data_IF_869907748347
#
_entry.id   IF_869907748347
#
_cell.length_a   1.000
_cell.length_b   1.000
_cell.length_c   1.000
_cell.angle_alpha   90.00
_cell.angle_beta   90.00
_cell.angle_gamma   90.00
#
_symmetry.space_group_name_H-M   'P 1'
#
loop_
_entity.id
_entity.type
_entity.pdbx_description
1 polymer ?
#
# COMPACT_ATOMS: atom_id res chain seq x y z
N UNK A 1 -2.95 26.11 -13.00
CA UNK A 1 -2.97 25.02 -13.28
C UNK A 1 -3.48 23.30 -12.82
N UNK A 2 -4.02 22.46 -13.61
CA UNK A 2 -5.26 21.76 -13.32
C UNK A 2 -4.08 20.30 -13.07
N UNK A 3 -4.68 19.47 -12.01
CA UNK A 3 -3.78 18.37 -11.42
C UNK A 3 -3.09 17.42 -13.04
N UNK A 4 -4.29 17.62 -13.84
CA UNK A 4 -4.06 16.85 -14.99
C UNK A 4 -2.71 17.38 -15.65
N UNK A 5 -2.80 18.72 -15.54
CA UNK A 5 -1.54 19.80 -16.75
C UNK A 5 -0.51 19.50 -15.66
N UNK A 6 -0.12 19.78 -14.81
CA UNK A 6 0.83 19.15 -13.36
C UNK A 6 1.53 17.89 -13.91
N UNK A 7 0.70 17.10 -13.49
CA UNK A 7 1.16 15.37 -13.92
C UNK A 7 1.74 15.54 -15.03
N UNK A 8 1.24 16.08 -16.24
CA UNK A 8 1.58 16.20 -17.70
C UNK A 8 2.68 16.66 -17.79
N UNK A 9 3.11 18.09 -17.14
CA UNK A 9 4.52 19.03 -17.20
C UNK A 9 5.30 17.65 -16.49
N UNK A 10 4.95 17.62 -15.23
CA UNK A 10 5.99 16.95 -14.50
C UNK A 10 6.99 15.60 -15.28
N UNK A 11 5.84 14.95 -15.93
CA UNK A 11 6.20 13.89 -16.61
C UNK A 11 7.27 14.52 -18.20
N UNK A 12 6.78 15.45 -18.74
CA UNK A 12 7.78 15.73 -20.17
C UNK A 12 8.98 16.38 -19.49
N UNK A 13 8.74 16.70 -17.97
CA UNK A 13 10.22 17.75 -17.64
C UNK A 13 11.19 16.74 -17.60
N UNK A 14 10.14 15.25 -16.60
CA UNK A 14 11.53 14.45 -16.09
C UNK A 14 11.95 14.07 -17.45
N UNK A 15 11.14 13.96 -18.78
CA UNK A 15 12.11 13.25 -20.04
C UNK A 15 13.11 14.51 -20.30
N UNK A 16 12.87 15.32 -20.23
CA UNK A 16 13.85 16.86 -20.91
C UNK A 16 15.16 16.33 -19.67
N UNK A 17 14.97 16.19 -18.67
CA UNK A 17 15.75 16.62 -17.60
C UNK A 17 16.84 15.38 -17.75
N UNK A 18 16.36 14.30 -18.11
CA UNK A 18 17.55 12.81 -18.72
C UNK A 18 18.78 13.63 -19.31
N UNK A 19 18.50 14.33 -19.73
CA UNK A 19 19.33 15.33 -21.10
C UNK A 19 20.23 16.25 -21.05
N UNK A 20 19.47 17.41 -20.11
CA UNK A 20 19.73 18.87 -20.59
C UNK A 20 19.76 19.53 -18.89
N UNK A 21 18.76 18.89 -18.28
CA UNK A 21 18.20 20.08 -16.94
C UNK A 21 18.86 19.97 -15.98
N UNK A 22 19.16 21.12 -15.19
CA UNK A 22 19.80 21.19 -13.52
C UNK A 22 18.91 20.85 -12.43
N UNK A 23 19.29 19.46 -11.92
CA UNK A 23 18.96 18.48 -10.71
C UNK A 23 18.06 19.52 -9.84
N UNK A 24 18.34 21.21 -9.63
CA UNK A 24 17.53 21.53 -8.89
C UNK A 24 16.20 22.31 -9.79
N UNK A 25 16.46 22.35 -10.56
CA UNK A 25 15.14 22.75 -10.92
C UNK A 25 14.14 21.56 -11.51
N UNK A 26 14.76 20.47 -11.67
CA UNK A 26 13.67 19.10 -11.93
C UNK A 26 13.42 18.90 -10.86
N UNK A 27 13.85 18.89 -9.68
CA UNK A 27 13.34 18.85 -7.87
C UNK A 27 11.88 20.18 -7.93
N UNK A 28 11.90 21.20 -8.44
CA UNK A 28 10.98 22.26 -8.46
C UNK A 28 9.88 21.43 -8.69
N UNK A 29 10.14 20.81 -10.00
CA UNK A 29 9.10 20.12 -10.93
C UNK A 29 8.08 18.97 -10.27
N UNK A 30 9.30 18.53 -9.61
CA UNK A 30 8.62 17.20 -8.60
C UNK A 30 8.09 17.68 -7.18
N UNK A 31 8.31 18.50 -6.95
CA UNK A 31 7.76 19.30 -5.51
C UNK A 31 6.22 19.80 -5.80
N UNK A 32 6.46 20.34 -7.02
CA UNK A 32 4.88 20.89 -7.54
C UNK A 32 3.97 19.53 -7.52
N UNK A 33 4.13 17.87 -8.60
CA UNK A 33 4.00 17.26 -8.64
C UNK A 33 2.96 16.58 -7.11
N UNK A 34 3.96 16.74 -6.51
CA UNK A 34 3.64 15.98 -4.63
C UNK A 34 2.75 16.23 -4.19
N UNK A 35 3.40 17.92 -4.23
CA UNK A 35 2.04 18.65 -3.86
C UNK A 35 0.59 18.60 -4.39
N UNK A 36 0.31 18.30 -5.74
CA UNK A 36 -0.69 18.34 -6.29
C UNK A 36 -1.39 16.91 -6.15
N UNK A 37 -0.29 15.79 -5.88
CA UNK A 37 -0.55 14.46 -5.69
C UNK A 37 -1.67 14.41 -4.18
N UNK A 38 -0.90 14.86 -3.30
CA UNK A 38 -1.25 15.22 -1.97
C UNK A 38 -2.66 15.84 -1.64
N UNK A 39 -3.31 17.21 -2.60
CA UNK A 39 -4.15 17.80 -2.55
C UNK A 39 -5.38 16.90 -3.43
N UNK A 40 -5.02 16.23 -3.89
CA UNK A 40 -6.10 14.71 -4.92
C UNK A 40 -6.03 13.75 -4.11
N UNK A 41 -4.80 13.55 -3.41
CA UNK A 41 -5.42 12.58 -2.17
C UNK A 41 -6.37 13.16 -0.94
N UNK A 42 -6.19 14.34 -0.62
CA UNK A 42 -7.30 14.74 0.09
C UNK A 42 -8.79 14.68 -0.07
N UNK A 43 -9.03 14.63 -0.93
CA UNK A 43 -10.38 14.45 -2.05
C UNK A 43 -10.84 13.12 -2.14
N UNK A 44 -10.30 11.96 -1.92
CA UNK A 44 -10.40 11.21 -2.14
C UNK A 44 -11.32 10.18 -1.40
N UNK A 45 -12.51 9.96 -2.15
CA UNK A 45 -13.54 9.03 -1.05
C UNK A 45 -13.13 7.40 -1.50
N UNK A 46 -14.14 6.61 -0.77
CA UNK A 46 -14.17 5.32 -1.09
C UNK A 46 -14.83 4.51 -2.25
N UNK A 47 -15.31 5.14 -2.84
CA UNK A 47 -16.56 4.91 -4.13
C UNK A 47 -15.44 5.54 -5.34
N UNK A 48 -15.24 6.52 -5.37
CA UNK A 48 -13.81 6.98 -6.50
C UNK A 48 -13.20 5.63 -6.70
N UNK A 49 -12.46 5.66 -5.34
CA UNK A 49 -10.92 4.88 -5.60
C UNK A 49 -11.41 3.54 -5.88
N UNK A 50 -12.08 2.47 -5.33
CA UNK A 50 -12.65 1.24 -5.42
C UNK A 50 -13.41 1.34 -7.25
N UNK A 51 -14.27 2.38 -7.56
CA UNK A 51 -14.90 2.19 -9.02
C UNK A 51 -13.57 2.54 -9.98
N UNK A 52 -12.27 3.42 -9.65
CA UNK A 52 -11.07 3.47 -10.52
C UNK A 52 -10.18 2.25 -10.46
N UNK A 53 -10.91 1.04 -9.53
CA UNK A 53 -9.70 0.25 -8.91
C UNK A 53 -8.41 0.28 -8.61
N UNK A 54 -8.71 1.47 -7.60
CA UNK A 54 -7.16 1.58 -6.94
C UNK A 54 -7.25 1.49 -5.51
N UNK A 55 -8.55 1.07 -5.30
CA UNK A 55 -8.86 0.16 -3.50
C UNK A 55 -8.39 -1.04 -3.01
N UNK A 56 -7.22 -0.92 -2.53
CA UNK A 56 -6.86 -2.03 -1.66
C UNK A 56 -7.22 -2.63 -0.20
N UNK A 57 -7.81 -3.69 0.08
CA UNK A 57 -8.23 -4.54 1.28
C UNK A 57 -7.09 -5.37 2.11
N UNK A 58 -6.93 -5.33 3.13
CA UNK A 58 -5.91 -5.83 3.49
C UNK A 58 -6.92 -6.26 4.77
N UNK A 59 -7.23 -7.52 5.41
CA UNK A 59 -7.98 -7.77 6.69
C UNK A 59 -6.69 -8.08 7.96
N UNK A 60 -6.42 -7.06 8.59
CA UNK A 60 -5.91 -6.66 9.73
C UNK A 60 -6.44 -6.82 11.31
N UNK A 61 -5.33 -8.02 12.22
CA UNK A 61 -5.54 -7.66 13.49
C UNK A 61 -6.50 -6.51 14.08
N UNK A 62 -7.46 -6.51 14.80
CA UNK A 62 -8.30 -5.93 15.44
C UNK A 62 -7.47 -5.00 16.79
N UNK A 63 -7.04 -6.15 17.64
CA UNK A 63 -5.96 -5.84 18.70
C UNK A 63 -4.77 -4.96 18.65
N UNK A 64 -3.91 -4.38 19.49
CA UNK A 64 -2.66 -4.15 19.46
C UNK A 64 -1.96 -4.68 19.28
N UNK A 65 -1.88 -6.12 19.41
CA UNK A 65 -0.92 -7.21 19.31
C UNK A 65 -0.17 -6.91 18.24
N UNK A 66 1.54 -6.80 18.77
CA UNK A 66 2.38 -7.05 17.87
C UNK A 66 2.92 -8.45 17.73
N UNK A 67 2.76 -8.88 16.35
CA UNK A 67 3.06 -10.25 15.77
C UNK A 67 4.44 -10.54 15.58
N UNK A 68 4.99 -11.65 16.01
CA UNK A 68 6.40 -11.89 16.31
C UNK A 68 6.29 -12.90 14.48
N UNK A 69 7.26 -12.55 13.74
CA UNK A 69 6.92 -13.88 12.54
C UNK A 69 8.99 -14.14 12.70
N UNK A 70 8.76 -15.83 12.61
CA UNK A 70 9.94 -16.10 12.40
C UNK A 70 10.63 -15.63 10.69
N UNK A 71 11.81 -15.49 10.99
CA UNK A 71 12.37 -14.96 9.57
C UNK A 71 13.92 -15.68 9.10
N UNK A 72 13.76 -16.06 8.09
CA UNK A 72 14.57 -17.20 6.81
C UNK A 72 15.72 -16.53 6.25
N UNK A 73 16.77 -16.98 6.06
CA UNK A 73 18.05 -16.96 5.16
C UNK A 73 17.24 -17.52 3.82
N UNK A 74 18.14 -16.65 2.63
CA UNK A 74 18.24 -17.65 1.40
C UNK A 74 19.09 -18.53 1.94
N UNK A 75 18.71 -19.91 1.28
CA UNK A 75 19.08 -21.36 1.70
C UNK A 75 18.41 -21.94 2.92
N UNK A 76 17.13 -21.16 3.62
CA UNK A 76 16.30 -22.75 3.83
C UNK A 76 16.79 -22.53 5.73
N UNK A 77 17.85 -22.01 6.08
CA UNK A 77 17.75 -21.69 7.39
C UNK A 77 17.05 -21.06 8.19
N UNK A 78 16.25 -21.87 9.06
CA UNK A 78 15.27 -20.97 9.67
C UNK A 78 16.33 -20.46 10.91
N UNK A 79 15.94 -18.99 11.14
CA UNK A 79 16.97 -18.31 11.97
C UNK A 79 15.98 -18.02 13.63
N UNK A 80 16.65 -18.27 14.49
CA UNK A 80 15.77 -17.51 15.84
C UNK A 80 15.18 -16.40 16.22
N UNK A 81 16.03 -15.17 15.03
CA UNK A 81 15.28 -14.15 14.98
C UNK A 81 14.04 -13.93 14.63
N UNK A 82 12.98 -14.34 15.60
CA UNK A 82 11.71 -13.51 15.65
C UNK A 82 11.75 -11.99 14.71
N UNK A 83 10.90 -11.37 13.95
CA UNK A 83 10.99 -10.22 13.76
C UNK A 83 9.92 -10.12 13.72
N UNK A 84 10.07 -8.31 14.68
CA UNK A 84 8.66 -8.01 15.20
C UNK A 84 7.74 -7.31 13.75
N UNK A 85 6.72 -7.73 13.48
CA UNK A 85 5.55 -7.12 12.38
C UNK A 85 4.08 -6.67 13.62
N UNK A 86 3.93 -4.94 13.23
CA UNK A 86 3.27 -4.49 13.51
C UNK A 86 2.12 -4.18 12.50
N UNK A 87 1.33 -4.83 12.25
CA UNK A 87 0.71 -4.94 11.13
C UNK A 87 -0.82 -4.68 11.43
N UNK A 88 -1.18 -4.31 12.66
CA UNK A 88 -2.49 -4.33 13.28
C UNK A 88 -3.35 -3.03 12.74
N UNK A 89 -4.89 -2.90 13.28
CA UNK A 89 -5.36 -1.51 13.47
C UNK A 89 -4.74 -0.41 13.49
N UNK A 90 -4.93 -0.38 15.28
CA UNK A 90 -4.00 0.47 16.24
C UNK A 90 -2.66 0.77 15.78
N UNK A 91 -2.06 0.02 15.13
CA UNK A 91 -0.54 0.00 14.71
C UNK A 91 -0.17 1.34 13.15
N UNK A 92 -1.68 1.04 12.36
CA UNK A 92 -1.48 1.86 11.21
C UNK A 92 -0.94 3.52 11.24
N UNK A 93 -1.11 4.30 12.18
CA UNK A 93 -0.49 5.25 12.18
C UNK A 93 0.82 5.44 12.36
N UNK A 94 1.37 4.42 13.02
CA UNK A 94 2.60 4.12 12.63
C UNK A 94 3.79 4.46 11.25
N UNK A 95 2.90 3.62 10.44
CA UNK A 95 2.87 3.29 8.95
C UNK A 95 2.55 4.72 8.13
N UNK A 96 2.27 5.99 8.66
CA UNK A 96 1.29 7.04 7.96
C UNK A 96 2.93 8.04 8.71
N UNK A 97 3.56 8.12 9.80
CA UNK A 97 4.28 9.07 9.81
C UNK A 97 5.50 8.87 8.72
N UNK A 98 6.25 9.93 8.15
CA UNK A 98 7.36 9.38 6.69
C UNK A 98 8.44 9.74 7.90
N UNK A 99 8.53 10.19 9.20
CA UNK A 99 9.75 10.29 10.04
C UNK A 99 10.13 8.62 10.41
N UNK A 100 9.28 7.99 10.46
CA UNK A 100 9.18 6.66 10.80
C UNK A 100 10.63 6.00 9.79
N UNK A 101 10.08 6.10 8.63
CA UNK A 101 10.76 5.54 7.34
C UNK A 101 11.85 6.69 6.59
N UNK A 102 11.55 7.59 6.91
CA UNK A 102 13.41 8.54 6.75
C UNK A 102 14.45 8.43 7.76
N UNK A 103 14.05 8.17 9.06
CA UNK A 103 15.16 7.77 10.12
C UNK A 103 15.63 6.27 10.18
N UNK A 104 15.17 5.35 8.72
CA UNK A 104 14.98 3.87 8.92
C UNK A 104 14.98 2.83 9.75
N UNK A 105 13.84 3.82 10.85
CA UNK A 105 13.53 3.03 11.86
C UNK A 105 12.39 1.80 11.47
N UNK A 106 12.24 1.43 10.46
CA UNK A 106 11.17 0.50 9.75
C UNK A 106 11.20 -0.66 10.49
N UNK A 107 12.91 -1.31 10.74
CA UNK A 107 12.29 -2.74 11.33
C UNK A 107 12.53 -2.48 13.06
N UNK A 108 12.70 -1.72 13.61
CA UNK A 108 12.44 -1.30 15.08
C UNK A 108 11.04 -1.30 15.37
N UNK A 109 10.64 -0.78 14.19
CA UNK A 109 8.74 -0.44 14.58
C UNK A 109 8.35 -1.50 13.85
N UNK A 110 8.76 -2.38 13.26
CA UNK A 110 8.11 -3.53 12.35
C UNK A 110 7.02 -3.06 11.40
N UNK A 111 7.36 -1.78 10.91
CA UNK A 111 6.37 -1.17 9.74
C UNK A 111 6.73 -2.10 8.27
N UNK A 112 6.97 -3.40 8.30
CA UNK A 112 7.12 -4.00 7.38
C UNK A 112 6.31 -4.18 6.17
N UNK A 113 6.53 -4.58 5.09
CA UNK A 113 5.63 -4.12 3.67
C UNK A 113 4.71 -5.05 3.93
N UNK A 114 3.33 -5.11 3.80
CA UNK A 114 2.43 -6.00 4.33
C UNK A 114 1.34 -5.97 2.99
N UNK A 115 1.03 -7.44 2.66
CA UNK A 115 -0.03 -8.24 2.14
C UNK A 115 -1.56 -7.61 2.10
N UNK A 116 -1.96 -7.31 0.69
CA UNK A 116 -3.43 -7.21 0.28
C UNK A 116 -4.01 -7.84 -0.58
N UNK A 117 -5.06 -7.50 -1.05
CA UNK A 117 -5.97 -7.86 -2.18
C UNK A 117 -6.07 -6.62 -2.93
N UNK A 118 -5.94 -6.19 -3.94
CA UNK A 118 -6.19 -4.86 -5.08
C UNK A 118 -7.54 -5.40 -5.48
N UNK A 119 -8.39 -4.42 -4.72
CA UNK A 119 -9.96 -4.77 -5.94
C UNK A 119 -10.05 -4.31 -6.93
N UNK A 120 -11.08 -5.33 -7.24
CA UNK A 120 -11.40 -4.66 -8.84
C UNK A 120 -12.84 -4.49 -8.66
N UNK A 121 -13.44 -3.42 -9.38
CA UNK A 121 -14.86 -2.74 -9.18
C UNK A 121 -16.09 -4.09 -9.98
N UNK A 122 -15.79 -5.06 -11.03
CA UNK A 122 -16.16 -5.93 -11.98
C UNK A 122 -16.91 -6.74 -10.52
N UNK A 123 -16.41 -7.00 -9.41
CA UNK A 123 -16.80 -7.75 -8.70
C UNK A 123 -17.03 -7.28 -7.36
N UNK A 124 -17.77 -8.44 -6.32
CA UNK A 124 -18.30 -7.56 -5.29
C UNK A 124 -17.17 -7.32 -4.17
N UNK A 125 -17.35 -6.64 -3.12
CA UNK A 125 -15.87 -6.59 -2.21
C UNK A 125 -15.67 -7.88 -1.59
N UNK A 126 -16.53 -8.73 -0.94
CA UNK A 126 -17.03 -10.07 -0.25
C UNK A 126 -16.34 -11.41 -0.91
N UNK A 127 -16.16 -11.19 -2.37
CA UNK A 127 -16.09 -12.66 -3.11
C UNK A 127 -14.27 -12.00 -3.78
N UNK A 128 -14.46 -11.33 -3.41
CA UNK A 128 -12.16 -11.13 -3.47
C UNK A 128 -11.40 -11.04 -2.54
N UNK A 129 -11.93 -11.23 -1.16
CA UNK A 129 -11.31 -10.91 0.19
C UNK A 129 -11.40 -12.34 1.22
N UNK A 130 -10.39 -12.77 1.27
CA UNK A 130 -10.30 -14.20 2.22
C UNK A 130 -10.63 -13.38 3.77
N UNK A 131 -11.67 -14.33 3.97
CA UNK A 131 -12.43 -14.27 5.33
C UNK A 131 -11.42 -14.53 5.97
N UNK A 132 -10.97 -13.49 6.98
CA UNK A 132 -9.96 -13.80 8.49
C UNK A 132 -11.09 -13.73 9.83
N UNK A 133 -11.40 -14.91 10.65
CA UNK A 133 -11.58 -14.60 11.60
C UNK A 133 -10.20 -13.98 12.66
N UNK A 134 -11.13 -13.33 12.95
CA UNK A 134 -10.95 -11.95 13.99
C UNK A 134 -9.99 -10.82 13.78
N UNK A 135 -10.22 -10.27 12.32
CA UNK A 135 -9.67 -9.78 11.17
C UNK A 135 -10.65 -8.40 11.36
N UNK A 136 -10.05 -7.70 10.47
CA UNK A 136 -11.07 -6.03 10.51
C UNK A 136 -10.73 -6.16 8.86
N UNK A 137 -11.36 -5.60 7.87
CA UNK A 137 -11.22 -4.91 6.61
C UNK A 137 -10.47 -3.46 6.86
N UNK A 138 -9.14 -3.68 6.60
CA UNK A 138 -8.74 -2.09 6.20
C UNK A 138 -8.44 -1.52 4.73
N UNK A 139 -9.17 -0.39 4.13
CA UNK A 139 -9.32 -0.31 2.48
C UNK A 139 -7.98 0.85 3.02
N UNK A 140 -7.19 0.53 1.79
CA UNK A 140 -6.42 1.51 0.95
C UNK A 140 -6.08 1.93 0.11
N UNK A 141 -6.52 3.04 -0.36
CA UNK A 141 -6.14 3.78 -1.73
C UNK A 141 -4.81 3.86 -2.04
N UNK A 142 -4.63 3.85 -3.69
CA UNK A 142 -3.26 4.47 -4.19
C UNK A 142 -3.39 4.94 -4.55
N UNK A 143 -2.16 5.75 -5.45
CA UNK A 143 -2.64 7.04 -6.54
C UNK A 143 -2.48 5.78 -7.77
N UNK A 144 -2.96 6.82 -9.04
CA UNK A 144 -2.81 5.69 -10.19
C UNK A 144 -1.77 5.36 -10.50
N UNK A 145 -1.30 4.73 -11.60
CA UNK A 145 -0.13 3.64 -12.30
C UNK A 145 0.60 4.79 -12.67
N UNK A 146 0.42 6.39 -13.24
CA UNK A 146 1.11 7.28 -13.71
C UNK A 146 1.96 8.12 -12.55
N UNK A 147 1.19 8.38 -11.36
CA UNK A 147 2.03 8.50 -10.42
C UNK A 147 2.96 7.67 -9.41
N UNK A 148 2.44 6.47 -9.76
CA UNK A 148 3.84 5.63 -9.00
C UNK A 148 4.76 5.28 -10.38
N UNK A 149 4.66 5.23 -11.75
CA UNK A 149 5.89 5.33 -12.72
C UNK A 149 6.44 6.82 -12.53
N UNK A 150 6.02 7.59 -12.41
CA UNK A 150 6.80 9.13 -12.07
C UNK A 150 7.33 8.57 -10.78
N UNK A 151 7.04 8.54 -9.89
CA UNK A 151 7.88 7.92 -8.59
C UNK A 151 8.65 6.82 -8.72
N UNK A 152 9.05 6.05 -9.58
CA UNK A 152 9.32 4.92 -9.77
C UNK A 152 10.76 5.55 -11.29
N UNK A 153 10.46 6.24 -12.13
CA UNK A 153 11.40 7.40 -12.39
C UNK A 153 12.36 7.99 -11.86
N UNK A 154 11.84 9.09 -10.85
CA UNK A 154 12.46 9.78 -10.05
C UNK A 154 13.56 8.52 -8.87
N UNK A 155 12.83 7.22 -8.75
CA UNK A 155 13.65 6.44 -8.23
C UNK A 155 15.04 5.65 -9.07
N UNK A 156 14.88 5.89 -10.33
CA UNK A 156 16.01 5.28 -11.05
C UNK A 156 17.06 6.23 -11.28
N UNK A 157 16.99 7.68 -11.44
CA UNK A 157 17.48 8.70 -11.36
C UNK A 157 17.78 9.07 -10.35
N UNK A 158 17.39 9.45 -8.94
CA UNK A 158 18.04 9.24 -7.73
C UNK A 158 19.58 8.07 -7.24
N UNK A 159 18.98 7.12 -7.95
CA UNK A 159 20.19 6.15 -7.48
C UNK A 159 21.01 6.39 -8.20
N UNK A 160 21.30 6.69 -9.52
CA UNK A 160 22.38 7.43 -10.14
C UNK A 160 23.28 8.32 -9.31
N UNK A 161 23.03 9.49 -8.50
CA UNK A 161 23.32 10.00 -7.71
C UNK A 161 22.94 10.13 -6.30
N UNK A 162 23.14 9.22 -5.47
CA UNK A 162 22.59 9.21 -3.73
C UNK A 162 22.59 10.41 -3.18
N UNK A 163 23.88 11.34 -3.31
CA UNK A 163 24.18 12.60 -2.65
C UNK A 163 23.21 13.89 -3.41
N UNK A 164 23.03 13.72 -4.78
CA UNK A 164 22.13 14.44 -5.12
C UNK A 164 21.03 15.20 -4.77
N UNK A 165 20.56 16.21 -5.06
CA UNK A 165 19.14 17.27 -4.62
C UNK A 165 17.99 16.27 -5.22
N UNK A 166 17.62 15.45 -5.58
CA UNK A 166 17.00 14.37 -6.41
C UNK A 166 16.89 13.33 -5.58
N UNK A 167 17.89 12.58 -5.32
CA UNK A 167 18.09 11.66 -3.90
C UNK A 167 17.22 12.14 -2.81
N UNK A 168 17.53 13.26 -2.12
CA UNK A 168 16.84 13.82 -1.23
C UNK A 168 15.63 13.76 -1.16
N UNK A 169 14.95 14.29 -2.73
CA UNK A 169 13.56 14.40 -3.01
C UNK A 169 12.68 12.88 -2.74
N UNK A 170 13.53 12.09 -3.15
CA UNK A 170 12.59 10.79 -3.45
C UNK A 170 12.76 10.13 -2.47
N UNK A 171 13.71 10.08 -1.39
CA UNK A 171 13.47 9.37 -0.45
C UNK A 171 12.14 10.30 0.88
N UNK A 172 11.88 11.89 0.57
CA UNK A 172 11.31 12.15 1.08
C UNK A 172 9.68 11.98 0.71
N UNK A 173 9.60 12.01 -0.71
CA UNK A 173 8.34 11.38 -1.48
C UNK A 173 7.73 9.60 -1.30
N UNK A 174 8.92 9.03 -1.05
CA UNK A 174 8.55 7.51 -1.48
C UNK A 174 8.23 7.18 -0.20
N UNK A 175 8.89 8.02 1.16
CA UNK A 175 8.13 8.18 2.30
C UNK A 175 6.36 8.47 3.10
N UNK A 176 6.11 8.87 1.95
CA UNK A 176 4.70 9.51 1.85
C UNK A 176 3.47 9.32 1.01
N UNK A 177 4.62 7.98 -0.05
CA UNK A 177 3.47 7.49 -1.02
C UNK A 177 3.31 5.88 -0.65
N UNK A 178 1.89 5.90 -0.36
CA UNK A 178 1.11 4.44 -0.30
C UNK A 178 1.33 3.48 -2.12
N UNK A 179 1.61 2.70 -2.50
CA UNK A 179 1.94 1.67 -3.37
C UNK A 179 2.28 0.26 -3.49
N UNK A 180 1.94 -0.46 -4.24
CA UNK A 180 2.26 -1.70 -4.50
C UNK A 180 3.74 -1.39 -4.87
N UNK A 181 4.64 -3.12 -4.22
CA UNK A 181 5.81 -3.21 -4.37
C UNK A 181 6.01 -4.75 -5.31
N UNK A 182 4.84 -5.74 -5.15
CA UNK A 182 4.93 -6.36 -5.99
C UNK A 182 3.41 -6.83 -6.46
N UNK A 183 3.11 -7.04 -7.53
CA UNK A 183 1.87 -7.72 -7.56
C UNK A 183 1.76 -8.75 -8.36
N UNK A 184 1.34 -10.03 -8.26
CA UNK A 184 1.32 -11.10 -8.95
C UNK A 184 0.20 -12.32 -8.02
N UNK A 185 -0.40 -13.29 -8.84
CA UNK A 185 -1.24 -14.07 -8.15
C UNK A 185 -0.45 -15.05 -7.29
N UNK A 186 0.48 -15.39 -7.20
CA UNK A 186 1.33 -16.07 -6.49
C UNK A 186 2.09 -15.52 -5.21
N UNK A 187 1.70 -14.29 -4.48
CA UNK A 187 2.35 -13.93 -3.61
C UNK A 187 1.66 -14.24 -1.94
N UNK A 188 1.07 -15.03 -2.18
CA UNK A 188 0.38 -15.68 -0.92
C UNK A 188 1.44 -17.16 -0.07
N UNK A 189 2.56 -17.72 -1.01
CA UNK A 189 3.07 -18.11 -0.67
C UNK A 189 4.50 -17.32 -0.65
N UNK A 190 3.70 -16.48 0.58
CA UNK A 190 5.73 -15.50 1.25
C UNK A 190 5.91 -15.94 2.94
N UNK A 191 7.08 -15.73 2.95
CA UNK A 191 8.30 -15.97 4.10
C UNK A 191 8.51 -14.61 4.25
N UNK A 192 8.67 -14.20 5.67
CA UNK A 192 9.24 -13.42 6.14
C UNK A 192 10.95 -13.78 5.90
N UNK A 193 11.72 -12.74 5.61
CA UNK A 193 13.14 -13.14 4.58
C UNK A 193 14.04 -12.38 5.29
N UNK A 194 15.13 -12.52 5.84
CA UNK A 194 15.97 -12.02 6.30
C UNK A 194 17.59 -11.93 5.01
N UNK A 195 17.36 -10.90 4.44
CA UNK A 195 18.56 -10.84 2.94
C UNK A 195 19.78 -9.88 4.17
N UNK A 196 21.14 -9.98 3.23
CA UNK A 196 22.04 -9.10 4.07
C UNK A 196 22.91 -8.18 2.27
N UNK A 197 22.90 -7.02 2.37
CA UNK A 197 23.34 -6.58 1.21
C UNK A 197 24.72 -6.45 1.04
N UNK A 198 25.31 -6.18 0.08
CA UNK A 198 26.87 -6.03 -0.14
C UNK A 198 27.58 -5.13 0.94
N UNK A 199 27.22 -4.91 1.95
CA UNK A 199 27.65 -3.34 2.85
C UNK A 199 27.33 -4.32 4.24
N UNK A 200 26.61 -5.62 4.14
CA UNK A 200 26.66 -6.04 5.52
C UNK A 200 25.27 -5.58 6.43
N UNK A 201 24.45 -5.23 5.67
CA UNK A 201 23.23 -4.32 6.18
C UNK A 201 22.01 -5.55 6.04
N UNK A 202 21.19 -5.75 6.94
CA UNK A 202 20.28 -7.04 7.00
C UNK A 202 19.46 -6.45 6.72
N UNK A 203 18.54 -6.53 5.97
CA UNK A 203 16.81 -6.26 5.21
C UNK A 203 16.25 -7.34 5.47
N UNK A 204 15.09 -7.03 5.76
CA UNK A 204 13.71 -7.62 6.45
C UNK A 204 12.83 -7.44 5.38
N UNK A 205 11.99 -8.65 4.72
CA UNK A 205 11.06 -8.36 3.39
C UNK A 205 10.34 -9.67 2.97
N UNK A 206 8.94 -9.44 3.02
CA UNK A 206 7.77 -10.79 2.46
C UNK A 206 8.59 -10.79 1.13
N UNK A 207 8.97 -12.29 0.62
CA UNK A 207 9.43 -12.98 -0.46
C UNK A 207 9.25 -14.62 -0.41
N UNK A 208 8.66 -15.12 -1.28
CA UNK A 208 8.05 -16.40 -1.82
C UNK A 208 8.65 -17.39 -0.71
N UNK A 209 7.37 -18.51 -0.42
CA UNK A 209 7.69 -19.77 0.33
C UNK A 209 8.34 -20.34 0.08
N UNK A 210 8.41 -20.78 -1.40
CA UNK A 210 8.91 -21.56 -2.07
C UNK A 210 10.89 -20.73 -2.13
N UNK A 211 10.44 -19.80 -1.72
CA UNK A 211 12.43 -19.64 -1.19
C UNK A 211 13.69 -20.56 -0.88
N UNK A 212 12.57 -21.65 0.04
CA UNK A 212 12.73 -22.76 1.16
C UNK A 212 13.22 -23.80 -0.48
N UNK A 213 12.41 -23.75 -1.50
CA UNK A 213 12.79 -24.50 -2.96
C UNK A 213 14.12 -24.09 -3.65
N UNK A 214 14.28 -22.70 -3.91
CA UNK A 214 15.01 -22.00 -5.03
C UNK A 214 15.27 -20.74 -4.66
N UNK A 215 16.08 -19.72 -5.43
CA UNK A 215 16.22 -18.51 -5.78
C UNK A 215 15.06 -18.09 -6.81
N UNK A 216 13.83 -16.99 -6.46
CA UNK A 216 12.99 -16.79 -7.25
C UNK A 216 13.98 -15.58 -8.22
N UNK A 217 13.72 -16.12 -9.66
CA UNK A 217 15.05 -15.55 -10.82
C UNK A 217 14.88 -13.95 -10.43
N UNK A 218 15.79 -13.00 -10.93
CA UNK A 218 16.55 -11.27 -10.86
C UNK A 218 14.93 -11.18 -11.71
N UNK A 219 14.89 -12.15 -13.06
CA UNK A 219 13.74 -11.63 -14.02
C UNK A 219 12.31 -11.49 -13.52
N UNK A 220 11.63 -12.72 -12.77
CA UNK A 220 10.56 -12.82 -11.87
C UNK A 220 10.28 -11.67 -11.11
N UNK A 221 10.98 -11.10 -10.22
CA UNK A 221 11.39 -10.35 -9.61
C UNK A 221 11.15 -9.10 -10.28
N UNK A 222 11.64 -9.07 -11.08
CA UNK A 222 11.26 -7.23 -12.06
C UNK A 222 10.29 -7.82 -12.90
N UNK A 223 9.19 -8.51 -13.46
CA UNK A 223 8.13 -8.88 -13.74
C UNK A 223 7.36 -8.61 -13.06
N UNK A 224 7.23 -9.00 -11.65
CA UNK A 224 6.20 -8.73 -10.10
C UNK A 224 6.35 -6.98 -9.85
N UNK A 225 7.45 -6.38 -10.37
CA UNK A 225 8.06 -4.70 -10.39
C UNK A 225 6.84 -4.73 -11.10
N UNK A 226 7.19 -4.92 -12.14
CA UNK A 226 6.46 -4.11 -13.42
C UNK A 226 5.23 -3.81 -13.11
N UNK A 227 4.24 -5.64 -13.00
CA UNK A 227 3.18 -5.50 -12.68
C UNK A 227 2.83 -4.19 -11.88
N UNK A 228 3.64 -4.44 -10.38
CA UNK A 228 3.49 -3.39 -10.07
C UNK A 228 2.79 -2.07 -10.12
N UNK A 229 3.80 -1.37 -11.08
CA UNK A 229 3.59 0.12 -11.59
C UNK A 229 1.86 0.10 -12.88
N UNK A 230 2.20 -0.96 -13.62
CA UNK A 230 0.82 -1.45 -14.14
C UNK A 230 0.10 -2.36 -13.79
N UNK A 231 -1.17 -2.04 -12.28
CA UNK A 231 -1.74 -2.92 -11.64
C UNK A 231 -3.14 -2.83 -12.30
N UNK A 232 -3.41 -1.96 -13.13
CA UNK A 232 -4.63 -2.63 -13.59
C UNK A 232 -4.87 -2.48 -14.84
N UNK A 233 -3.57 -2.66 -15.51
CA UNK A 233 -3.69 -3.84 -16.68
C UNK A 233 -3.08 -5.23 -16.93
N UNK A 234 -2.43 -5.47 -15.39
CA UNK A 234 -1.77 -6.23 -15.31
C UNK A 234 -1.73 -7.51 -14.16
N UNK A 235 -2.52 -6.59 -12.98
CA UNK A 235 -2.89 -7.67 -11.96
C UNK A 235 -4.13 -7.85 -12.05
N UNK A 236 -5.08 -6.83 -12.13
CA UNK A 236 -6.33 -7.11 -12.45
C UNK A 236 -7.24 -8.12 -13.79
N UNK A 237 -6.32 -7.91 -14.81
CA UNK A 237 -6.46 -8.65 -16.19
C UNK A 237 -5.75 -9.72 -16.36
N UNK A 238 -4.91 -10.34 -14.99
CA UNK A 238 -4.33 -11.66 -14.94
C UNK A 238 -5.28 -13.03 -15.07
N UNK A 239 -5.23 -14.14 -15.25
CA UNK A 239 -5.90 -15.14 -14.79
C UNK A 239 -6.93 -15.07 -13.98
N UNK A 240 -8.17 -15.65 -14.32
CA UNK A 240 -8.85 -15.91 -13.33
C UNK A 240 -9.12 -16.57 -11.70
N UNK A 241 -7.82 -15.73 -11.32
CA UNK A 241 -7.72 -16.42 -9.40
C UNK A 241 -8.61 -15.00 -9.23
N UNK A 242 -9.48 -15.80 -7.69
CA UNK A 242 -10.53 -15.30 -7.19
C UNK A 242 -9.65 -14.15 -6.78
N UNK A 243 -8.81 -13.73 -6.40
CA UNK A 243 -7.93 -12.47 -5.22
C UNK A 243 -6.62 -11.67 -6.32
N UNK A 244 -6.69 -10.84 -6.29
CA UNK A 244 -5.84 -10.07 -6.84
C UNK A 244 -4.28 -9.34 -5.51
N UNK A 245 -3.96 -10.94 -5.63
CA UNK A 245 -2.92 -10.14 -3.98
C UNK A 245 -1.89 -9.28 -4.45
N UNK A 246 -1.18 -8.70 -3.65
CA UNK A 246 -0.47 -7.79 -3.74
C UNK A 246 0.54 -7.40 -2.43
N UNK A 247 2.05 -6.75 -2.77
CA UNK A 247 2.56 -6.49 -1.14
C UNK A 247 1.92 -5.02 -1.56
N UNK A 248 2.17 -4.24 -0.65
CA UNK A 248 1.50 -2.70 -0.42
C UNK A 248 3.05 -2.53 0.67
N UNK A 249 3.37 -1.26 0.28
CA UNK A 249 4.00 -0.37 0.98
C UNK A 249 2.96 1.19 1.67
N UNK A 250 2.35 0.54 2.76
CA UNK A 250 1.90 1.60 3.33
C UNK A 250 2.61 2.61 3.97
N UNK A 251 2.32 3.95 3.64
CA UNK A 251 2.80 4.96 3.98
C UNK A 251 1.85 6.17 4.24
N UNK A 252 2.09 7.78 4.58
CA UNK A 252 1.32 8.38 4.35
C UNK A 252 0.16 8.84 3.23
N UNK A 253 -1.02 8.74 3.41
CA UNK A 253 -1.91 9.17 2.22
C UNK A 253 -2.94 10.54 2.77
N UNK A 254 -2.62 11.67 1.86
CA UNK A 254 -3.11 12.81 2.65
C UNK A 254 -4.92 12.61 2.47
N UNK A 255 -5.54 13.07 3.69
CA UNK A 255 -7.01 12.91 4.05
C UNK A 255 -7.06 11.76 5.14
N UNK A 256 -8.37 10.76 5.24
CA UNK A 256 -8.74 9.94 6.21
C UNK A 256 -8.55 8.89 5.69
N UNK A 257 -7.33 8.32 5.56
CA UNK A 257 -6.66 6.92 5.19
C UNK A 257 -5.80 6.14 5.96
N UNK A 258 -5.39 5.28 5.54
CA UNK A 258 -6.36 3.79 5.50
C UNK A 258 -7.63 4.13 6.45
N UNK A 259 -8.85 3.53 5.79
CA UNK A 259 -10.02 2.92 6.95
C UNK A 259 -10.26 1.96 7.07
N UNK A 260 -10.35 1.70 8.68
CA UNK A 260 -10.78 0.54 8.94
C UNK A 260 -12.69 0.18 9.00
N UNK A 261 -13.00 -1.08 8.78
CA UNK A 261 -14.51 -1.21 8.71
C UNK A 261 -14.84 -2.21 10.06
N UNK A 262 -16.57 -1.70 10.06
CA UNK A 262 -16.71 -3.22 10.41
C UNK A 262 -18.12 -3.82 9.70
N UNK A 263 -17.62 -5.18 9.07
CA UNK A 263 -18.14 -5.85 8.28
C UNK A 263 -19.80 -6.47 9.06
N UNK A 264 -21.23 -6.56 7.91
CA UNK A 264 -21.68 -6.67 8.64
C UNK A 264 -22.54 -8.28 8.50
N UNK A 265 -22.94 -8.75 8.79
CA UNK A 265 -24.26 -8.33 9.46
C UNK A 265 -23.72 -8.06 11.30
N UNK A 266 -24.54 -6.13 11.47
CA UNK A 266 -24.10 -6.23 12.81
C UNK A 266 -25.69 -5.62 12.99
N UNK A 267 -26.92 -6.99 13.80
CA UNK A 267 -28.16 -6.11 13.99
C UNK A 267 -28.40 -5.21 14.89
N UNK A 268 -29.12 -4.21 14.72
CA UNK A 268 -30.16 -3.08 15.27
C UNK A 268 -29.48 -3.29 17.28
N UNK A 269 -29.86 -3.91 18.02
CA UNK A 269 -29.34 -4.42 18.95
C UNK A 269 -27.97 -4.34 19.71
N UNK A 270 -27.32 -5.24 18.67
CA UNK A 270 -25.88 -5.45 18.94
C UNK A 270 -25.13 -4.24 18.19
N UNK A 271 -25.17 -3.65 17.24
CA UNK A 271 -25.24 -2.19 16.88
C UNK A 271 -24.96 -0.87 17.89
N UNK A 272 -26.04 -0.93 18.76
CA UNK A 272 -26.50 0.06 19.63
C UNK A 272 -25.79 -0.69 21.16
N UNK A 273 -25.50 -2.43 21.45
CA UNK A 273 -24.24 -1.96 22.16
C UNK A 273 -22.88 -1.84 22.06
N UNK A 274 -22.63 -1.86 20.78
CA UNK A 274 -21.09 -1.55 20.49
C UNK A 274 -21.24 0.11 20.03
N UNK A 275 -22.31 0.54 19.94
CA UNK A 275 -21.72 2.26 20.08
C UNK A 275 -21.70 2.87 18.77
N UNK A 276 -21.91 1.70 17.38
CA UNK A 276 -22.28 1.94 16.28
C UNK A 276 -23.64 2.74 15.80
N UNK A 277 -23.81 3.74 15.00
CA UNK A 277 -24.81 4.90 14.69
C UNK A 277 -25.73 4.53 13.62
N UNK A 278 -25.34 3.15 13.24
CA UNK A 278 -26.54 2.08 12.43
C UNK A 278 -26.30 0.48 12.43
N UNK A 279 -27.36 -0.06 12.06
CA UNK A 279 -27.18 -1.36 11.97
C UNK A 279 -25.99 -1.73 11.03
N UNK A 280 -25.40 -2.64 10.48
CA UNK A 280 -24.60 -2.79 9.44
C UNK A 280 -25.71 -3.65 8.50
N UNK A 281 -26.23 -4.56 7.54
CA UNK A 281 -26.71 -4.93 6.72
C UNK A 281 -25.42 -5.94 6.26
N UNK A 282 -26.04 -7.21 5.93
CA UNK A 282 -25.52 -8.50 5.32
C UNK A 282 -24.43 -7.47 4.24
N UNK A 283 -23.99 -7.98 3.64
CA UNK A 283 -23.04 -7.33 2.53
C UNK A 283 -22.55 -5.86 2.63
N UNK A 284 -22.63 -5.06 3.63
CA UNK A 284 -22.36 -3.89 3.92
C UNK A 284 -21.06 -3.49 5.12
N UNK A 285 -20.29 -2.28 4.90
CA UNK A 285 -18.66 -2.32 5.63
C UNK A 285 -19.25 -0.79 5.96
N UNK A 286 -19.46 -0.71 7.60
CA UNK A 286 -19.14 0.70 8.34
C UNK A 286 -17.75 1.02 8.04
N UNK A 287 -17.49 2.20 7.70
CA UNK A 287 -16.17 2.62 7.70
C UNK A 287 -15.29 3.61 9.06
N UNK A 288 -14.57 3.42 9.13
CA UNK A 288 -14.63 4.11 10.75
C UNK A 288 -12.89 4.74 10.16
N UNK A 289 -12.77 5.80 10.52
CA UNK A 289 -11.67 6.40 10.39
C UNK A 289 -10.72 6.37 11.71
N UNK A 290 -9.46 6.74 11.54
CA UNK A 290 -8.47 7.14 12.62
C UNK A 290 -8.81 8.04 14.12
N UNK A 291 -9.72 8.68 13.50
CA UNK A 291 -10.11 9.95 14.58
C UNK A 291 -11.25 9.27 15.32
N UNK A 292 -11.33 7.82 15.36
CA UNK A 292 -12.74 6.90 15.70
C UNK A 292 -13.98 7.37 15.45
N UNK A 293 -13.81 7.89 14.37
CA UNK A 293 -15.49 8.90 13.60
C UNK A 293 -15.78 7.98 12.84
N UNK A 294 -17.16 7.54 12.50
CA UNK A 294 -17.67 6.86 11.58
C UNK A 294 -17.99 7.85 10.01
N UNK A 295 -17.72 7.17 8.86
CA UNK A 295 -17.54 7.81 8.02
C UNK A 295 -18.46 7.88 6.90
N UNK A 296 -18.99 6.19 6.40
CA UNK A 296 -19.80 6.01 5.76
C UNK A 296 -20.17 3.92 5.94
N UNK A 297 -21.28 4.41 5.59
CA UNK A 297 -21.82 2.86 4.85
C UNK A 297 -21.81 2.36 3.37
N UNK A 298 -20.77 1.60 3.84
CA UNK A 298 -20.89 1.15 1.43
C UNK A 298 -20.75 -0.36 1.80
N UNK A 299 -21.87 -0.55 0.75
CA UNK A 299 -22.24 -2.02 0.23
C UNK A 299 -21.02 -2.65 -0.80
N UNK A 300 -21.62 -3.96 -0.80
CA UNK A 300 -20.70 -4.63 -1.07
C UNK A 300 -20.07 -4.62 -2.65
N UNK A 301 -20.75 -3.99 -3.55
CA UNK A 301 -20.47 -3.11 -4.65
C UNK A 301 -19.92 -1.75 -4.78
N UNK A 302 -19.13 -1.55 -3.38
CA UNK A 302 -18.01 -0.23 -3.10
C UNK A 302 -19.07 1.15 -3.24
N UNK A 303 -20.40 1.02 -3.24
CA UNK A 303 -20.99 2.57 -3.40
C UNK A 303 -21.64 3.04 -1.88
N UNK A 304 -21.60 4.36 -1.85
CA UNK A 304 -21.78 5.04 -0.75
C UNK A 304 -23.19 5.18 -0.04
N UNK A 305 -23.61 3.95 0.89
CA UNK A 305 -24.94 4.41 0.80
C UNK A 305 -25.79 5.45 1.88
N UNK A 306 -24.82 5.53 3.01
CA UNK A 306 -25.04 6.67 3.72
C UNK A 306 -23.30 7.54 3.72
N UNK A 307 -24.14 8.54 4.17
CA UNK A 307 -22.44 9.49 4.59
C UNK A 307 -22.79 9.81 6.67
N UNK A 308 -22.20 9.66 7.01
CA UNK A 308 -22.33 9.79 8.90
C UNK A 308 -21.24 10.65 9.13
#
# INVERSE_FOLDING_TARGET
MSLQAARDKAFEQIFLAKDVINERDAVTFFELWLEALKLWEMKEDFETAFQENRMCMRAAPADGAAQTKQSFTPNAVRTENDVLIRASVPHTPLFLDPKNFLLKKKNELGLHDVSAVLLSSDKKISAQVFPKVGRQPLFIPIPHEKDLLLLHCIGHMAKQNKAGPIYEFYKNASARITRIKYGSEDDMKTTFLKTVDSQQKVHYRYGDAHETAGPVSAQVLQERRSNALFYQSRVLTGKVTENNEVTLKIRQHAGNWPQAAVPGPVPPSEAKSMGLPCEVPKDHFLLVGFDLKFKSLVNDEGKIVKRL
#
